data_IF_681189652712
#
_entry.id   IF_681189652712
#
_cell.length_a   1.000
_cell.length_b   1.000
_cell.length_c   1.000
_cell.angle_alpha   90.00
_cell.angle_beta   90.00
_cell.angle_gamma   90.00
#
_symmetry.space_group_name_H-M   'P 1'
#
loop_
_entity.id
_entity.type
_entity.pdbx_description
1 polymer ?
#
# COMPACT_ATOMS: atom_id res chain seq x y z
N UNK A 1 -46.87 -27.96 -2.82
CA UNK A 1 -46.58 -25.60 -3.44
C UNK A 1 -46.21 -25.08 -2.14
N UNK A 2 -46.76 -25.86 -0.64
CA UNK A 2 -46.00 -25.19 0.88
C UNK A 2 -44.80 -25.68 0.80
N UNK A 3 -44.22 -26.75 0.74
CA UNK A 3 -43.01 -26.78 0.82
C UNK A 3 -42.11 -26.30 0.16
N UNK A 4 -41.87 -25.83 -0.92
CA UNK A 4 -41.29 -25.09 -1.78
C UNK A 4 -41.07 -23.38 -1.35
N UNK A 5 -42.28 -22.71 -0.91
CA UNK A 5 -42.61 -21.06 0.16
C UNK A 5 -41.63 -21.35 0.98
N UNK A 6 -41.90 -22.18 1.98
CA UNK A 6 -41.06 -22.83 3.31
C UNK A 6 -39.43 -23.01 3.10
N UNK A 7 -38.69 -23.68 1.68
CA UNK A 7 -37.46 -23.42 1.52
C UNK A 7 -36.82 -21.83 0.71
N UNK A 8 -37.68 -21.27 0.23
CA UNK A 8 -37.54 -20.72 -0.02
C UNK A 8 -37.40 -19.18 0.86
N UNK A 9 -38.36 -19.06 1.88
CA UNK A 9 -38.54 -18.31 3.10
C UNK A 9 -37.13 -18.69 4.19
N UNK A 10 -36.84 -19.74 4.29
CA UNK A 10 -35.18 -19.96 5.03
C UNK A 10 -34.57 -19.55 4.25
N UNK A 11 -34.06 -19.55 2.75
CA UNK A 11 -33.04 -19.06 2.44
C UNK A 11 -32.96 -17.86 2.27
N UNK A 12 -34.20 -16.92 2.76
CA UNK A 12 -34.41 -14.94 3.11
C UNK A 12 -33.82 -15.23 4.24
N UNK A 13 -33.87 -15.74 5.23
CA UNK A 13 -33.63 -15.43 6.57
C UNK A 13 -32.00 -15.89 6.76
N UNK A 14 -31.28 -16.79 6.10
CA UNK A 14 -29.89 -16.84 5.80
C UNK A 14 -28.90 -15.43 5.26
N UNK A 15 -29.55 -14.46 4.69
CA UNK A 15 -28.89 -13.26 4.33
C UNK A 15 -29.20 -12.44 5.40
N UNK A 16 -29.80 -12.04 6.34
CA UNK A 16 -29.49 -11.35 7.32
C UNK A 16 -28.78 -11.07 7.99
N UNK A 17 -27.93 -12.24 8.16
CA UNK A 17 -26.88 -12.13 8.75
C UNK A 17 -26.07 -11.01 8.69
N UNK A 18 -26.33 -9.61 8.71
CA UNK A 18 -25.37 -8.47 8.52
C UNK A 18 -24.17 -8.55 9.23
N UNK A 19 -22.84 -8.71 8.37
CA UNK A 19 -21.58 -8.72 9.18
C UNK A 19 -22.06 -7.13 9.69
N UNK A 20 -22.33 -7.44 11.27
CA UNK A 20 -21.31 -6.20 11.84
C UNK A 20 -20.06 -6.06 11.74
N UNK A 21 -19.25 -4.96 10.81
CA UNK A 21 -17.87 -5.11 11.02
C UNK A 21 -17.59 -4.81 12.01
N UNK A 22 -17.06 -5.18 13.19
CA UNK A 22 -16.57 -4.66 14.54
C UNK A 22 -15.82 -3.74 14.40
N UNK A 23 -15.57 -2.51 14.55
CA UNK A 23 -14.74 -1.61 14.34
C UNK A 23 -12.84 -2.18 15.27
N UNK A 24 -12.63 -2.58 14.56
CA UNK A 24 -10.93 -3.22 15.06
C UNK A 24 -10.24 -1.80 15.39
N UNK A 25 -10.11 -2.00 16.46
CA UNK A 25 -9.02 -1.21 17.01
C UNK A 25 -7.67 -1.52 17.22
N UNK A 26 -6.53 -1.16 16.14
CA UNK A 26 -5.21 -1.37 15.75
C UNK A 26 -4.01 -0.96 16.50
N UNK A 27 -3.16 -1.77 17.38
CA UNK A 27 -2.44 -1.28 18.14
C UNK A 27 -0.85 -0.54 17.22
N UNK A 28 -0.30 0.15 17.90
CA UNK A 28 1.17 1.03 16.65
C UNK A 28 1.53 -0.80 16.42
N UNK A 29 1.94 -1.63 16.85
CA UNK A 29 2.45 -2.90 16.59
C UNK A 29 1.93 -3.57 15.28
N UNK A 30 0.51 -3.64 15.43
CA UNK A 30 -0.28 -4.46 14.53
C UNK A 30 0.02 -3.65 13.50
N UNK A 31 -0.35 -2.54 12.97
CA UNK A 31 -0.12 -1.38 11.90
C UNK A 31 0.97 -1.57 11.59
N UNK A 32 2.74 -1.51 12.06
CA UNK A 32 3.77 -2.00 11.60
C UNK A 32 3.89 -2.98 10.59
N UNK A 33 3.56 -4.40 11.65
CA UNK A 33 3.40 -5.62 10.68
C UNK A 33 2.63 -5.88 9.80
N UNK A 34 1.27 -4.96 9.80
CA UNK A 34 0.81 -5.29 8.91
C UNK A 34 0.99 -4.52 7.44
N UNK A 35 2.04 -3.37 7.80
CA UNK A 35 2.46 -2.77 6.58
C UNK A 35 3.93 -3.52 6.44
N UNK A 36 4.00 -3.88 6.75
CA UNK A 36 5.14 -4.41 6.11
C UNK A 36 5.00 -5.59 5.33
N UNK A 37 4.08 -6.31 6.18
CA UNK A 37 3.49 -7.80 4.80
C UNK A 37 2.84 -7.28 3.37
N UNK A 38 2.27 -5.85 3.95
CA UNK A 38 1.66 -5.81 2.54
C UNK A 38 1.54 -4.67 1.92
N UNK A 39 2.80 -3.98 2.16
CA UNK A 39 3.06 -2.83 1.40
C UNK A 39 3.72 -3.01 0.02
N UNK A 40 3.22 -2.02 -1.10
CA UNK A 40 3.79 -2.41 -2.00
C UNK A 40 4.90 -1.58 -2.54
N UNK A 41 5.42 -0.70 -1.77
CA UNK A 41 7.13 -0.35 -1.70
C UNK A 41 7.83 -1.45 -1.66
N UNK A 42 7.14 -2.16 -0.39
CA UNK A 42 8.71 -2.94 0.02
C UNK A 42 8.30 -4.55 -0.84
N UNK A 43 7.31 -4.53 -1.25
CA UNK A 43 6.97 -5.62 -2.12
C UNK A 43 7.77 -5.45 -3.41
N UNK A 44 7.94 -4.19 -3.83
CA UNK A 44 8.54 -3.74 -5.12
C UNK A 44 9.92 -3.56 -4.75
N UNK A 45 10.64 -3.84 -3.71
CA UNK A 45 11.85 -3.02 -3.58
C UNK A 45 12.24 -4.90 -3.31
N UNK A 46 11.37 -5.83 -2.88
CA UNK A 46 11.70 -7.20 -2.92
C UNK A 46 12.21 -8.19 -4.48
N UNK A 47 11.66 -8.06 -5.06
CA UNK A 47 11.26 -7.84 -6.43
C UNK A 47 12.34 -7.12 -7.11
N UNK A 48 12.64 -5.88 -6.58
CA UNK A 48 13.96 -5.59 -6.96
C UNK A 48 15.52 -6.29 -6.84
N UNK A 49 15.74 -6.69 -5.47
CA UNK A 49 16.32 -7.65 -4.96
C UNK A 49 16.70 -8.98 -5.91
N UNK A 50 15.27 -9.62 -5.93
CA UNK A 50 15.32 -11.11 -6.55
C UNK A 50 16.14 -10.76 -8.47
N UNK A 51 15.48 -9.63 -8.90
CA UNK A 51 15.90 -9.74 -10.22
C UNK A 51 17.30 -8.93 -10.27
N UNK A 52 18.12 -8.69 -9.13
CA UNK A 52 19.52 -8.07 -8.78
C UNK A 52 20.50 -9.92 -8.68
N UNK A 53 19.45 -10.65 -7.88
CA UNK A 53 20.09 -12.14 -7.31
C UNK A 53 20.41 -12.62 -8.87
N UNK A 54 19.09 -12.29 -9.59
CA UNK A 54 19.40 -13.32 -11.05
C UNK A 54 20.27 -12.36 -11.81
N UNK A 55 20.46 -11.43 -11.83
CA UNK A 55 21.48 -10.48 -12.59
C UNK A 55 22.77 -10.99 -12.26
N UNK A 56 22.77 -10.99 -10.66
CA UNK A 56 24.31 -11.77 -9.96
C UNK A 56 24.71 -12.83 -10.97
N UNK A 57 24.16 -13.76 -10.66
CA UNK A 57 23.50 -15.16 -11.13
C UNK A 57 24.02 -14.96 -12.53
N UNK A 58 23.27 -14.29 -13.68
CA UNK A 58 23.70 -14.23 -15.20
C UNK A 58 25.45 -13.96 -15.18
N UNK A 59 26.21 -12.62 -14.11
CA UNK A 59 27.27 -12.46 -14.31
C UNK A 59 28.09 -13.70 -14.02
N UNK A 60 27.93 -14.31 -13.31
CA UNK A 60 28.89 -15.74 -12.61
C UNK A 60 28.55 -16.62 -13.98
N UNK A 61 27.12 -16.94 -14.10
CA UNK A 61 27.08 -18.00 -15.64
C UNK A 61 28.06 -17.57 -16.78
N UNK A 62 27.94 -16.37 -17.16
CA UNK A 62 29.12 -15.39 -18.50
C UNK A 62 30.05 -16.36 -18.90
N UNK A 63 30.52 -17.03 -17.39
CA UNK A 63 31.78 -17.48 -17.41
C UNK A 63 31.86 -19.26 -18.21
N UNK A 64 30.36 -19.47 -18.20
CA UNK A 64 29.99 -21.10 -18.91
C UNK A 64 30.41 -20.79 -20.11
N UNK A 65 30.88 -21.74 -21.09
CA UNK A 65 30.22 -21.93 -22.57
C UNK A 65 28.28 -21.47 -22.84
N UNK A 66 28.55 -20.73 -23.68
CA UNK A 66 27.35 -20.13 -24.86
C UNK A 66 26.81 -21.43 -25.70
N UNK A 67 25.45 -21.86 -25.80
CA UNK A 67 25.03 -22.28 -26.58
C UNK A 67 23.69 -22.21 -27.11
N UNK A 68 23.92 -21.40 -28.70
CA UNK A 68 22.60 -21.34 -29.09
C UNK A 68 22.28 -22.35 -29.93
N UNK A 69 20.79 -22.31 -30.44
CA UNK A 69 20.32 -23.02 -31.47
C UNK A 69 19.72 -22.19 -32.30
N UNK A 70 19.45 -22.06 -33.24
CA UNK A 70 18.76 -21.65 -34.21
C UNK A 70 17.85 -22.20 -35.85
N UNK A 71 16.37 -21.96 -36.01
CA UNK A 71 16.52 -22.83 -37.27
C UNK A 71 15.48 -21.91 -37.74
N UNK A 72 15.25 -21.96 -39.19
CA UNK A 72 14.32 -21.22 -39.58
C UNK A 72 13.89 -22.32 -40.90
N UNK A 73 12.47 -21.61 -41.34
CA UNK A 73 11.67 -22.26 -42.28
C UNK A 73 11.31 -20.89 -43.18
N UNK A 74 11.49 -20.86 -44.68
CA UNK A 74 10.57 -20.01 -45.60
C UNK A 74 10.46 -21.10 -46.66
N UNK A 75 9.35 -19.70 -47.19
CA UNK A 75 8.62 -20.06 -48.64
C UNK A 75 9.07 -18.98 -49.55
N UNK A 76 9.57 -19.37 -50.38
CA UNK A 76 9.94 -18.42 -51.65
C UNK A 76 8.82 -18.39 -52.87
N UNK A 77 8.33 -17.54 -53.09
CA UNK A 77 7.04 -17.83 -54.49
C UNK A 77 7.68 -16.85 -55.49
N UNK A 78 7.61 -16.97 -56.78
CA UNK A 78 8.16 -16.38 -58.13
C UNK A 78 9.31 -17.07 -58.21
N UNK A 79 10.35 -15.98 -58.63
CA UNK A 79 11.66 -16.60 -59.63
C UNK A 79 12.67 -16.51 -58.55
N UNK A 80 12.98 -17.65 -58.37
CA UNK A 80 14.20 -17.76 -57.91
C UNK A 80 15.08 -18.60 -57.38
N UNK A 81 16.46 -18.71 -56.91
CA UNK A 81 17.19 -19.57 -57.05
C UNK A 81 16.78 -21.18 -56.22
N UNK A 82 16.80 -22.49 -56.58
CA UNK A 82 16.50 -23.35 -55.88
C UNK A 82 17.98 -23.66 -55.17
N UNK A 83 18.02 -23.80 -53.73
CA UNK A 83 19.03 -23.75 -53.47
C UNK A 83 20.09 -25.55 -53.48
N UNK A 84 19.16 -26.32 -53.62
CA UNK A 84 19.55 -27.61 -53.58
C UNK A 84 20.39 -27.83 -55.34
N UNK A 85 19.84 -27.28 -56.46
CA UNK A 85 19.82 -27.52 -58.21
C UNK A 85 20.59 -26.11 -58.78
N UNK A 86 20.22 -24.96 -57.68
CA UNK A 86 21.50 -24.03 -58.32
C UNK A 86 20.63 -23.39 -59.97
N UNK A 87 19.56 -23.50 -59.83
CA UNK A 87 18.78 -23.25 -60.87
C UNK A 87 17.52 -22.51 -60.94
N UNK A 88 17.78 -21.50 -61.48
CA UNK A 88 16.27 -20.65 -61.15
C UNK A 88 15.11 -21.39 -61.98
N UNK A 89 14.53 -21.08 -60.74
CA UNK A 89 12.76 -21.61 -60.22
C UNK A 89 11.89 -20.51 -60.66
N UNK A 90 10.89 -20.94 -61.17
CA UNK A 90 9.56 -19.85 -60.78
C UNK A 90 8.16 -20.71 -60.15
N UNK A 91 8.94 -21.62 -59.24
CA UNK A 91 7.94 -22.26 -58.60
C UNK A 91 8.07 -21.84 -57.35
N UNK A 92 7.43 -22.75 -56.15
CA UNK A 92 7.70 -22.26 -54.85
C UNK A 92 8.40 -23.26 -54.35
N UNK A 93 9.84 -22.40 -54.15
CA UNK A 93 11.08 -22.87 -53.18
C UNK A 93 11.00 -22.91 -51.52
N UNK A 94 11.06 -24.04 -50.97
CA UNK A 94 11.08 -23.98 -49.89
C UNK A 94 12.49 -25.01 -49.15
N UNK A 95 13.05 -23.33 -48.04
CA UNK A 95 14.31 -23.61 -47.48
C UNK A 95 14.26 -24.11 -45.71
N UNK A 96 14.94 -24.87 -45.42
CA UNK A 96 15.29 -24.91 -44.04
C UNK A 96 16.99 -24.94 -43.41
N UNK A 97 17.13 -24.12 -42.88
CA UNK A 97 18.20 -23.93 -42.09
C UNK A 97 18.30 -24.71 -40.29
N UNK A 98 18.97 -25.08 -39.90
CA UNK A 98 19.39 -25.71 -38.94
C UNK A 98 20.36 -24.96 -38.37
N UNK A 99 21.02 -24.57 -37.35
CA UNK A 99 22.61 -24.25 -36.79
C UNK A 99 22.45 -24.02 -35.09
N UNK A 100 23.74 -25.12 -34.81
CA UNK A 100 23.56 -24.45 -33.52
C UNK A 100 25.58 -24.52 -33.36
N UNK A 101 25.32 -23.78 -32.42
CA UNK A 101 26.93 -22.92 -32.71
C UNK A 101 26.59 -22.94 -30.62
N UNK A 102 28.02 -22.79 -29.88
CA UNK A 102 28.87 -22.85 -28.96
C UNK A 102 29.77 -22.16 -28.76
N UNK A 103 29.74 -20.77 -28.10
CA UNK A 103 31.27 -20.05 -27.81
C UNK A 103 31.30 -20.41 -26.26
N UNK A 104 32.86 -19.73 -25.91
CA UNK A 104 33.61 -19.91 -24.51
C UNK A 104 34.45 -18.62 -25.02
N UNK A 105 33.98 -17.51 -23.95
CA UNK A 105 35.41 -16.81 -23.85
C UNK A 105 36.77 -16.93 -23.07
N UNK A 106 37.76 -17.61 -23.47
CA UNK A 106 38.91 -17.84 -22.61
C UNK A 106 39.64 -16.75 -21.83
N UNK A 107 39.58 -15.68 -22.43
CA UNK A 107 40.59 -14.34 -21.76
C UNK A 107 39.97 -13.07 -22.54
N UNK A 108 40.01 -11.89 -21.65
CA UNK A 108 39.14 -10.84 -21.64
C UNK A 108 39.80 -9.61 -20.95
N UNK A 109 40.98 -9.89 -20.20
CA UNK A 109 42.00 -9.09 -19.43
C UNK A 109 41.23 -8.45 -18.23
N UNK A 110 40.71 -9.80 -17.51
CA UNK A 110 40.27 -9.92 -16.25
C UNK A 110 38.49 -9.09 -16.04
N UNK A 111 37.92 -8.37 -17.28
CA UNK A 111 36.52 -7.69 -17.42
C UNK A 111 35.49 -8.89 -16.66
N UNK A 112 35.91 -9.98 -17.03
CA UNK A 112 34.21 -11.17 -16.20
C UNK A 112 34.75 -10.98 -15.49
N UNK A 113 35.94 -11.15 -14.63
CA UNK A 113 36.03 -11.18 -13.08
C UNK A 113 35.39 -10.20 -12.26
N UNK A 114 35.77 -8.76 -13.08
CA UNK A 114 35.28 -7.63 -12.20
C UNK A 114 33.95 -7.06 -12.32
N UNK A 115 33.29 -7.97 -13.82
CA UNK A 115 31.92 -7.66 -13.91
C UNK A 115 31.24 -8.69 -12.92
N UNK A 116 31.78 -9.77 -12.50
CA UNK A 116 31.22 -10.69 -11.45
C UNK A 116 31.41 -9.98 -9.75
N UNK A 117 32.10 -9.60 -9.62
CA UNK A 117 32.69 -8.45 -8.34
C UNK A 117 30.94 -7.51 -8.30
N UNK A 118 31.24 -6.76 -9.46
CA UNK A 118 30.35 -5.84 -9.44
C UNK A 118 28.84 -6.16 -9.46
N UNK A 119 27.97 -7.22 -9.43
CA UNK A 119 27.10 -7.92 -9.80
C UNK A 119 27.05 -8.35 -8.24
N UNK A 120 27.95 -8.71 -7.68
CA UNK A 120 27.59 -8.81 -5.84
C UNK A 120 27.88 -7.89 -4.59
N UNK A 121 28.41 -6.87 -5.52
CA UNK A 121 28.27 -4.97 -4.70
C UNK A 121 26.81 -4.67 -4.89
N UNK A 122 26.62 -4.62 -6.18
CA UNK A 122 25.71 -4.23 -6.38
C UNK A 122 23.99 -4.79 -6.21
N UNK A 123 24.35 -6.34 -5.96
CA UNK A 123 23.56 -7.25 -4.84
C UNK A 123 23.20 -6.72 -3.68
N UNK A 124 24.46 -6.89 -3.39
CA UNK A 124 24.52 -5.95 -1.78
C UNK A 124 24.00 -4.86 -1.48
N UNK A 125 23.88 -3.72 -2.38
CA UNK A 125 23.86 -2.26 -2.13
C UNK A 125 22.00 -2.68 -2.54
N UNK A 126 21.54 -3.16 -3.18
CA UNK A 126 19.75 -3.39 -3.27
C UNK A 126 18.87 -3.93 -2.49
N UNK A 127 19.78 -4.85 -1.20
CA UNK A 127 19.58 -5.55 0.07
C UNK A 127 19.51 -4.55 1.35
N UNK A 128 20.23 -3.36 1.09
CA UNK A 128 19.78 -2.23 1.98
C UNK A 128 19.52 -1.34 1.23
N UNK A 129 19.30 -1.00 0.48
CA UNK A 129 18.00 -0.28 0.02
C UNK A 129 16.46 -1.16 0.06
N UNK A 130 16.67 -2.48 0.27
CA UNK A 130 15.36 -2.83 0.85
C UNK A 130 15.20 -2.66 2.20
N UNK A 131 16.44 -2.69 2.84
CA UNK A 131 16.30 -2.76 4.89
C UNK A 131 15.96 -0.80 4.73
N UNK A 132 16.08 -0.28 3.67
CA UNK A 132 16.07 1.61 3.79
C UNK A 132 14.68 1.61 3.43
N UNK A 133 14.02 1.10 2.49
CA UNK A 133 12.40 0.63 2.15
C UNK A 133 11.33 0.39 3.36
N UNK A 134 12.04 -0.66 3.73
CA UNK A 134 11.09 -0.82 5.32
C UNK A 134 11.29 -0.23 6.49
N UNK A 135 12.36 0.69 6.59
CA UNK A 135 12.48 1.92 7.70
C UNK A 135 11.70 2.77 7.49
N UNK A 136 11.74 3.22 6.31
CA UNK A 136 10.92 4.37 5.85
C UNK A 136 9.40 4.35 5.98
N UNK A 137 8.47 2.68 5.32
CA UNK A 137 7.89 2.88 5.53
C UNK A 137 7.30 2.38 7.00
N UNK A 138 8.13 1.65 7.77
CA UNK A 138 7.60 2.33 9.33
C UNK A 138 7.73 3.44 9.81
N UNK A 139 8.61 4.14 9.73
CA UNK A 139 8.50 5.39 10.17
C UNK A 139 7.17 6.95 9.17
N UNK A 140 7.02 6.50 8.38
CA UNK A 140 5.50 6.98 8.14
C UNK A 140 4.67 6.19 8.66
N UNK A 141 4.49 5.19 8.99
CA UNK A 141 3.06 4.39 9.27
C UNK A 141 2.89 5.03 11.27
N UNK A 142 4.12 5.45 11.55
CA UNK A 142 4.86 6.14 12.95
C UNK A 142 4.23 7.09 12.73
N UNK A 143 4.08 7.92 12.22
CA UNK A 143 4.38 9.09 12.11
C UNK A 143 2.61 9.65 11.56
N UNK A 144 1.85 8.75 10.98
CA UNK A 144 0.57 8.90 10.33
C UNK A 144 -0.22 7.93 11.76
N UNK A 145 -0.03 7.45 12.17
CA UNK A 145 -0.62 6.75 13.81
C UNK A 145 -0.58 8.29 14.34
N UNK A 146 0.73 8.47 15.06
CA UNK A 146 0.28 9.72 16.06
C UNK A 146 0.15 10.91 15.63
N UNK A 147 -0.36 11.27 14.26
CA UNK A 147 -1.26 12.11 13.94
C UNK A 147 -2.51 12.35 14.01
N UNK A 148 -3.22 10.48 13.67
CA UNK A 148 -4.28 9.85 14.16
C UNK A 148 -4.81 10.23 15.72
N UNK A 149 -3.55 10.02 16.57
CA UNK A 149 -3.88 9.77 18.28
C UNK A 149 -3.77 11.46 18.60
N UNK A 150 -3.05 12.20 17.66
CA UNK A 150 -3.27 13.69 18.53
C UNK A 150 -4.26 14.40 17.82
N UNK A 151 -4.61 14.03 16.55
CA UNK A 151 -6.51 14.90 16.05
C UNK A 151 -7.54 14.32 16.76
N UNK A 152 -7.57 12.78 16.89
CA UNK A 152 -8.56 12.15 18.23
C UNK A 152 -8.30 13.23 19.23
N UNK A 153 -7.49 12.99 19.94
CA UNK A 153 -7.03 14.15 21.47
C UNK A 153 -7.60 15.63 20.72
N UNK A 154 -7.54 16.08 20.04
CA UNK A 154 -7.98 17.42 19.61
C UNK A 154 -9.73 17.37 19.87
N UNK A 155 -10.05 16.35 19.21
CA UNK A 155 -11.62 16.25 19.12
C UNK A 155 -11.99 16.36 20.43
N UNK A 156 -11.45 15.11 21.69
CA UNK A 156 -12.03 15.07 22.97
C UNK A 156 -11.94 16.21 23.37
N UNK A 157 -10.92 17.17 23.68
CA UNK A 157 -11.00 18.53 24.26
C UNK A 157 -11.98 19.14 23.83
N UNK A 158 -12.18 19.05 22.23
CA UNK A 158 -12.93 20.16 21.22
C UNK A 158 -14.66 19.86 22.23
N UNK A 159 -14.84 18.38 22.27
CA UNK A 159 -15.88 17.81 22.92
C UNK A 159 -16.01 18.20 24.41
N UNK A 160 -15.29 17.77 25.38
CA UNK A 160 -15.29 18.65 26.65
C UNK A 160 -15.62 20.55 26.47
N UNK A 161 -15.10 20.74 25.78
CA UNK A 161 -15.20 22.62 25.76
C UNK A 161 -16.43 22.80 25.23
N UNK A 162 -17.16 21.96 24.42
CA UNK A 162 -18.59 22.07 24.31
C UNK A 162 -19.09 22.07 25.26
N UNK A 163 -19.31 20.74 26.20
CA UNK A 163 -19.99 20.43 27.16
C UNK A 163 -19.75 21.25 28.38
N UNK A 164 -18.59 21.85 28.74
CA UNK A 164 -18.37 22.97 29.72
C UNK A 164 -18.76 24.12 29.62
N UNK A 165 -18.94 24.50 28.04
CA UNK A 165 -19.50 25.68 27.78
C UNK A 165 -20.93 25.91 27.80
N UNK A 166 -21.79 24.42 27.62
CA UNK A 166 -23.00 24.00 27.88
C UNK A 166 -23.22 24.28 29.32
N UNK A 167 -22.84 23.95 29.91
CA UNK A 167 -23.12 24.08 31.89
C UNK A 167 -22.83 25.24 32.06
N UNK A 168 -22.19 26.24 31.50
CA UNK A 168 -21.80 27.40 32.15
C UNK A 168 -23.06 28.48 31.43
N UNK A 169 -23.78 28.16 30.05
CA UNK A 169 -25.20 28.54 29.90
C UNK A 169 -26.01 28.26 30.29
N UNK A 170 -26.55 27.07 31.19
CA UNK A 170 -27.42 26.46 31.92
C UNK A 170 -27.20 27.12 33.08
N UNK A 171 -26.23 27.33 33.69
CA UNK A 171 -26.23 27.84 34.85
C UNK A 171 -26.18 29.60 34.57
N UNK A 172 -25.71 30.14 33.68
CA UNK A 172 -25.68 31.48 33.59
C UNK A 172 -27.75 31.72 32.76
N UNK A 173 -28.38 31.57 32.41
CA UNK A 173 -29.86 31.29 32.35
C UNK A 173 -30.48 31.42 33.45
N UNK A 174 -29.78 29.84 34.50
CA UNK A 174 -30.73 30.05 35.67
C UNK A 174 -30.61 31.82 36.49
N UNK A 175 -29.63 32.22 36.17
CA UNK A 175 -29.36 33.61 36.80
C UNK A 175 -29.75 34.93 36.03
N UNK A 176 -30.03 34.83 34.76
CA UNK A 176 -30.74 35.91 34.39
C UNK A 176 -32.22 35.76 34.87
N UNK A 177 -32.52 34.20 34.81
CA UNK A 177 -34.19 34.40 34.94
C UNK A 177 -34.36 34.92 36.45
N UNK A 178 -33.26 34.48 37.51
CA UNK A 178 -33.55 34.88 38.64
C UNK A 178 -32.99 36.55 38.53
N UNK A 179 -33.09 37.47 37.62
CA UNK A 179 -32.62 38.95 37.24
C UNK A 179 -31.24 39.02 38.17
N UNK A 180 -30.25 38.16 38.47
CA UNK A 180 -28.74 38.56 39.18
C UNK A 180 -28.04 39.05 38.20
N UNK A 181 -28.08 38.57 36.89
CA UNK A 181 -27.18 39.10 35.89
C UNK A 181 -27.75 39.41 34.49
N UNK A 182 -27.30 40.18 33.19
CA UNK A 182 -27.27 40.66 32.40
C UNK A 182 -27.64 39.69 31.40
N UNK A 183 -29.28 39.40 30.65
CA UNK A 183 -29.61 38.96 29.38
C UNK A 183 -28.17 38.69 28.39
N UNK A 184 -27.04 39.77 28.32
CA UNK A 184 -26.40 39.68 27.14
C UNK A 184 -24.95 38.85 28.13
N UNK A 185 -24.75 38.33 28.69
CA UNK A 185 -24.06 37.30 29.47
C UNK A 185 -24.47 35.67 28.69
N UNK A 186 -25.65 35.64 28.70
CA UNK A 186 -26.27 34.42 27.96
C UNK A 186 -26.11 34.02 26.76
N UNK A 187 -26.30 35.61 26.07
CA UNK A 187 -26.05 35.21 24.75
C UNK A 187 -24.81 35.77 24.19
N UNK A 188 -23.69 36.23 25.18
CA UNK A 188 -22.57 35.71 24.61
C UNK A 188 -21.98 33.85 25.31
N UNK A 189 -22.10 33.63 26.15
CA UNK A 189 -22.49 31.68 25.81
C UNK A 189 -22.86 31.22 24.95
N UNK A 190 -24.20 31.64 24.36
CA UNK A 190 -24.54 31.04 23.35
C UNK A 190 -24.14 31.10 21.86
N UNK A 191 -23.06 32.64 21.53
CA UNK A 191 -22.37 33.18 20.38
C UNK A 191 -21.23 31.80 20.78
N UNK A 192 -20.51 31.64 21.81
CA UNK A 192 -19.56 31.05 22.22
C UNK A 192 -19.78 29.23 21.86
N UNK A 193 -20.81 28.93 22.38
CA UNK A 193 -21.44 27.18 21.97
C UNK A 193 -21.16 26.92 20.79
N UNK A 194 -21.81 27.91 20.07
CA UNK A 194 -22.11 27.92 18.64
C UNK A 194 -20.55 27.89 17.96
N UNK A 195 -19.46 28.75 18.48
CA UNK A 195 -18.67 28.41 17.84
C UNK A 195 -17.47 27.29 17.83
N UNK A 196 -18.12 27.01 19.43
CA UNK A 196 -17.05 25.93 20.09
C UNK A 196 -17.53 24.09 19.54
N UNK A 197 -18.66 24.32 19.05
CA UNK A 197 -20.04 23.29 17.68
C UNK A 197 -18.97 23.35 16.87
N UNK A 198 -18.97 24.20 16.13
CA UNK A 198 -18.48 24.51 14.73
C UNK A 198 -16.54 23.87 14.96
N UNK A 199 -15.87 24.19 15.94
CA UNK A 199 -14.57 23.89 16.33
C UNK A 199 -14.68 22.38 16.61
N UNK A 200 -15.75 22.03 17.02
CA UNK A 200 -15.78 19.82 16.78
C UNK A 200 -15.92 19.28 15.73
N UNK A 201 -16.76 20.07 14.81
CA UNK A 201 -16.83 19.62 13.63
C UNK A 201 -15.60 19.46 12.80
N UNK A 202 -14.96 20.66 12.48
CA UNK A 202 -13.67 20.70 11.99
C UNK A 202 -12.52 19.67 13.12
N UNK A 203 -12.52 19.30 14.11
CA UNK A 203 -11.62 18.65 14.36
C UNK A 203 -11.80 17.18 14.11
N UNK A 204 -13.24 16.93 13.80
CA UNK A 204 -13.84 15.55 13.59
C UNK A 204 -13.66 15.57 11.93
N UNK A 205 -13.39 16.22 11.24
CA UNK A 205 -12.88 16.00 9.69
C UNK A 205 -11.30 16.02 9.85
N UNK A 206 -10.90 16.93 11.31
CA UNK A 206 -9.78 16.69 10.66
C UNK A 206 -8.90 15.01 11.26
N UNK A 207 -9.97 14.72 12.26
CA UNK A 207 -9.33 12.92 12.62
C UNK A 207 -9.98 12.38 11.52
N UNK A 208 -11.09 12.52 10.78
CA UNK A 208 -11.69 11.35 9.79
C UNK A 208 -10.17 11.96 8.60
N UNK A 209 -9.61 12.68 8.51
CA UNK A 209 -8.89 12.91 6.97
C UNK A 209 -7.81 12.45 7.74
N UNK A 210 -7.09 12.25 8.82
CA UNK A 210 -5.74 11.43 9.49
C UNK A 210 -5.74 10.44 9.41
N UNK A 211 -7.27 9.66 9.43
CA UNK A 211 -7.76 8.16 9.36
C UNK A 211 -7.92 7.18 8.21
N UNK A 212 -8.27 8.37 6.97
CA UNK A 212 -7.59 7.96 5.63
C UNK A 212 -6.33 7.89 5.45
N UNK A 213 -5.63 8.94 5.57
CA UNK A 213 -4.35 8.53 5.13
C UNK A 213 -3.85 7.77 6.17
N UNK A 214 -3.95 7.56 7.26
CA UNK A 214 -3.44 6.19 7.75
C UNK A 214 -3.57 4.40 6.77
N UNK A 215 -5.01 5.10 6.58
CA UNK A 215 -5.34 3.27 5.93
C UNK A 215 -5.35 3.52 4.15
N UNK A 216 -4.57 4.64 3.74
CA UNK A 216 -3.74 4.54 2.42
C UNK A 216 -2.31 4.00 2.56
N UNK A 217 -1.47 4.66 3.07
CA UNK A 217 -0.51 4.19 4.00
C UNK A 217 -0.49 2.40 4.24
N UNK A 218 -1.23 2.33 4.94
CA UNK A 218 -1.62 0.92 5.16
C UNK A 218 -2.21 0.09 3.47
N UNK A 219 -2.99 0.73 2.84
CA UNK A 219 -3.22 0.03 1.56
C UNK A 219 -4.74 -0.71 1.96
N UNK A 220 -5.30 -0.20 2.88
CA UNK A 220 -6.92 -0.59 3.48
C UNK A 220 -8.05 0.29 2.41
N UNK A 221 -8.84 -0.93 2.34
CA UNK A 221 -10.41 -0.20 1.43
C UNK A 221 -10.32 0.97 2.57
N UNK A 222 -11.02 1.94 1.82
CA UNK A 222 -11.37 2.95 2.24
C UNK A 222 -13.02 2.99 3.16
N UNK A 223 -13.54 1.82 2.95
CA UNK A 223 -14.65 1.27 3.58
C UNK A 223 -14.53 0.79 5.14
N UNK A 224 -12.84 0.12 5.01
CA UNK A 224 -12.49 -0.29 6.14
C UNK A 224 -13.38 0.19 7.73
N UNK A 225 -13.70 -0.38 8.66
CA UNK A 225 -13.83 0.29 9.61
C UNK A 225 -12.40 0.40 10.44
N UNK A 226 -12.00 1.41 11.28
CA UNK A 226 -10.51 1.17 11.61
C UNK A 226 -10.76 2.16 12.66
N UNK A 227 -9.86 2.13 14.32
CA UNK A 227 -9.89 2.88 15.10
C UNK A 227 -8.50 2.55 15.73
N UNK A 228 -7.58 3.56 16.26
CA UNK A 228 -6.42 3.56 16.62
C UNK A 228 -6.26 3.24 18.38
N UNK A 229 -5.50 2.26 18.73
CA UNK A 229 -5.41 2.59 20.64
C UNK A 229 -4.71 3.91 20.80
N UNK A 230 -4.81 4.20 22.14
CA UNK A 230 -4.21 5.49 22.38
C UNK A 230 -3.05 5.14 23.23
N UNK A 231 -1.95 5.55 23.00
CA UNK A 231 -0.73 4.79 23.57
C UNK A 231 -0.82 5.12 25.42
N UNK A 232 -0.68 4.50 25.69
CA UNK A 232 -0.53 4.71 27.29
C UNK A 232 0.95 4.91 27.64
N UNK A 233 1.04 6.29 27.78
CA UNK A 233 2.22 7.13 28.22
C UNK A 233 2.19 7.13 29.49
N UNK A 234 3.15 6.45 29.86
CA UNK A 234 3.76 6.04 31.33
C UNK A 234 4.33 7.29 31.49
N UNK A 235 3.64 8.07 32.03
CA UNK A 235 4.71 9.47 32.43
C UNK A 235 5.17 9.79 33.51
N UNK A 236 5.74 8.40 34.45
CA UNK A 236 6.43 8.49 35.93
C UNK A 236 7.43 7.70 35.34
N UNK A 237 8.91 8.36 34.60
CA UNK A 237 10.15 8.42 34.61
C UNK A 237 10.50 9.97 34.72
#
# INVERSE_FOLDING_TARGET
MMKRVILLSAFLLVSAIGYTQEKKVWTLRELIDYAISNNLTIKRSTYNVESNEINALQTKMAMLPTLNANGNYGWNWGRTIDPTTNIFTTNQVRSSNLGANSSLLLWNGFRLFYNMKQGEVDLEAVNEDLIKARNDVILNVITLYLNVVFNKELYNVAQLQVNSTLEQLERTKKLVDAGSVPIADMLNLDAQLATNELNVIQRENSLNLSILQLKQALQLPSSTSMDVELPQLDLQN
#
